data_IF_038441533381
#
_entry.id   IF_038441533381
#
_cell.length_a   1.000
_cell.length_b   1.000
_cell.length_c   1.000
_cell.angle_alpha   90.00
_cell.angle_beta   90.00
_cell.angle_gamma   90.00
#
_symmetry.space_group_name_H-M   'P 1'
#
loop_
_entity.id
_entity.type
_entity.pdbx_description
1 polymer ?
#
# COMPACT_ATOMS: atom_id res chain seq x y z
N UNK A 1 -33.01 20.96 -0.33
CA UNK A 1 -31.38 20.62 -1.13
C UNK A 1 -30.19 21.13 -0.41
N UNK A 2 -29.98 20.53 0.61
CA UNK A 2 -28.59 20.60 1.57
C UNK A 2 -27.44 20.94 0.31
N UNK A 3 -27.00 21.68 0.56
CA UNK A 3 -25.41 22.34 -0.07
C UNK A 3 -24.86 21.55 0.69
N UNK A 4 -24.02 21.03 0.95
CA UNK A 4 -22.54 20.60 1.95
C UNK A 4 -21.72 22.08 1.50
N UNK A 5 -21.04 22.43 2.70
CA UNK A 5 -19.98 23.28 2.40
C UNK A 5 -18.68 22.23 2.25
N UNK A 6 -18.23 21.72 0.87
CA UNK A 6 -17.47 20.83 0.88
C UNK A 6 -16.71 20.69 -0.42
N UNK A 7 -17.85 20.77 -1.31
CA UNK A 7 -18.03 19.86 -2.79
C UNK A 7 -16.42 20.03 -3.41
N UNK A 8 -15.71 21.36 -3.85
CA UNK A 8 -14.20 21.48 -4.32
C UNK A 8 -13.45 20.78 -3.99
N UNK A 9 -13.13 20.47 -2.21
CA UNK A 9 -12.08 19.78 -1.58
C UNK A 9 -12.31 18.14 -1.35
N UNK A 10 -13.82 17.76 -1.83
CA UNK A 10 -13.83 16.65 -1.67
C UNK A 10 -13.73 15.69 -3.14
N UNK A 11 -13.97 17.02 -4.37
CA UNK A 11 -13.39 16.72 -5.76
C UNK A 11 -12.29 16.34 -5.77
N UNK A 12 -11.24 17.76 -4.93
CA UNK A 12 -9.63 17.54 -4.79
C UNK A 12 -8.64 16.14 -4.47
N UNK A 13 -9.46 15.86 -3.23
CA UNK A 13 -9.16 14.68 -2.62
C UNK A 13 -9.67 13.27 -3.48
N UNK A 14 -11.20 13.18 -4.09
CA UNK A 14 -11.21 11.95 -4.69
C UNK A 14 -10.09 11.95 -5.99
N UNK A 15 -9.88 13.05 -6.71
CA UNK A 15 -8.91 13.71 -7.88
C UNK A 15 -7.91 12.24 -7.59
N UNK A 16 -6.84 13.23 -5.86
CA UNK A 16 -6.06 13.07 -5.34
C UNK A 16 -5.36 10.91 -5.70
N UNK A 17 -6.77 10.85 -4.65
CA UNK A 17 -6.96 9.25 -4.49
C UNK A 17 -6.81 8.84 -5.36
N UNK A 18 -8.07 8.70 -6.90
CA UNK A 18 -7.96 8.29 -7.55
C UNK A 18 -6.65 8.15 -8.76
N UNK A 19 -6.05 9.35 -8.76
CA UNK A 19 -4.25 9.59 -9.66
C UNK A 19 -3.46 8.44 -8.52
N UNK A 20 -3.59 8.24 -7.21
CA UNK A 20 -2.94 7.59 -6.44
C UNK A 20 -3.23 6.02 -6.54
N UNK A 21 -4.78 5.45 -6.59
CA UNK A 21 -4.81 4.33 -7.55
C UNK A 21 -4.51 3.83 -8.32
N UNK A 22 -3.97 4.77 -9.66
CA UNK A 22 -3.94 4.76 -11.05
C UNK A 22 -2.40 4.65 -10.91
N UNK A 23 -1.52 5.37 -9.78
CA UNK A 23 -0.12 5.21 -10.15
C UNK A 23 0.41 3.70 -9.54
N UNK A 24 -0.26 3.22 -8.19
CA UNK A 24 -0.34 1.99 -8.07
C UNK A 24 -0.54 1.21 -8.78
N UNK A 25 -1.25 0.97 -9.99
CA UNK A 25 -1.36 -0.23 -10.85
C UNK A 25 -0.39 0.21 -11.68
N UNK A 26 0.04 1.11 -12.24
CA UNK A 26 1.25 1.71 -12.85
C UNK A 26 2.41 0.84 -12.41
N UNK A 27 2.90 1.15 -11.42
CA UNK A 27 3.96 0.61 -10.97
C UNK A 27 4.13 -0.92 -10.47
N UNK A 28 3.06 -1.48 -10.17
CA UNK A 28 2.98 -2.93 -10.80
C UNK A 28 3.03 -3.34 -12.07
N UNK A 29 2.60 -2.64 -12.84
CA UNK A 29 2.34 -2.72 -14.73
C UNK A 29 3.98 -2.45 -14.75
N UNK A 30 4.82 -1.44 -14.14
CA UNK A 30 6.33 -1.34 -14.69
C UNK A 30 7.06 -2.29 -14.12
N UNK A 31 6.88 -2.53 -13.15
CA UNK A 31 7.32 -4.23 -12.76
C UNK A 31 7.54 -5.05 -13.15
N UNK A 32 6.06 -5.61 -13.81
CA UNK A 32 5.65 -6.74 -14.72
C UNK A 32 6.60 -6.41 -16.23
N UNK A 33 6.39 -5.43 -16.67
CA UNK A 33 7.69 -4.85 -17.97
C UNK A 33 9.13 -5.00 -17.67
N UNK A 34 9.30 -5.34 -16.09
CA UNK A 34 11.07 -5.08 -15.94
C UNK A 34 11.69 -3.39 -15.83
N UNK A 35 10.78 -2.64 -15.69
CA UNK A 35 10.98 -1.33 -15.83
C UNK A 35 10.80 -0.77 -14.82
N UNK A 36 11.75 -0.88 -13.74
CA UNK A 36 12.49 -0.36 -12.08
C UNK A 36 12.34 0.90 -11.97
N UNK A 37 13.17 1.91 -12.95
CA UNK A 37 13.06 3.22 -12.76
C UNK A 37 11.19 3.74 -12.74
N UNK A 38 10.51 3.58 -13.44
CA UNK A 38 9.21 3.77 -13.65
C UNK A 38 8.39 3.20 -12.69
N UNK A 39 8.21 2.33 -12.22
CA UNK A 39 7.89 1.27 -10.57
C UNK A 39 8.21 2.40 -9.55
N UNK A 40 9.19 2.33 -9.36
CA UNK A 40 10.19 3.52 -8.71
C UNK A 40 8.96 4.98 -8.38
N UNK A 41 9.27 5.34 -9.34
CA UNK A 41 8.32 7.04 -10.09
C UNK A 41 6.86 6.70 -9.69
N UNK A 42 6.49 5.35 -9.91
CA UNK A 42 4.95 5.28 -9.74
C UNK A 42 4.64 5.01 -8.09
N UNK A 43 5.42 4.44 -7.51
CA UNK A 43 4.91 4.16 -6.25
C UNK A 43 5.45 5.19 -5.15
N UNK A 44 6.83 5.93 -5.63
CA UNK A 44 6.87 7.37 -4.58
C UNK A 44 5.49 8.26 -5.11
N UNK A 45 5.16 8.21 -6.25
CA UNK A 45 3.97 9.43 -6.22
C UNK A 45 2.93 8.95 -5.37
N UNK A 46 2.87 7.35 -4.81
CA UNK A 46 1.63 7.36 -3.78
C UNK A 46 2.52 7.69 -2.34
N UNK A 47 3.67 7.10 -2.13
CA UNK A 47 4.39 7.29 -0.90
C UNK A 47 4.51 8.75 -0.52
N UNK A 48 4.53 9.56 -1.16
CA UNK A 48 5.00 11.01 -1.00
C UNK A 48 3.89 11.77 -0.75
N UNK A 49 2.38 10.86 -0.99
CA UNK A 49 1.36 11.13 -0.59
C UNK A 49 0.73 10.72 0.41
N UNK A 50 0.54 9.55 0.62
CA UNK A 50 0.43 8.45 1.67
C UNK A 50 0.80 8.73 3.16
N UNK A 51 2.06 8.97 2.51
CA UNK A 51 2.74 8.78 3.83
C UNK A 51 3.20 10.61 4.16
N UNK A 52 2.11 11.54 4.46
CA UNK A 52 2.18 13.10 3.89
C UNK A 52 3.49 13.74 5.48
N UNK A 53 3.85 12.99 6.36
CA UNK A 53 4.48 13.39 7.66
C UNK A 53 6.05 13.42 7.16
N UNK A 54 6.52 12.70 6.22
CA UNK A 54 7.73 12.23 5.66
C UNK A 54 8.16 12.93 4.56
N UNK A 55 9.29 13.48 4.35
CA UNK A 55 10.12 14.02 3.57
C UNK A 55 10.15 13.63 1.92
N UNK A 56 10.01 14.39 1.05
CA UNK A 56 10.03 13.50 -0.46
C UNK A 56 11.85 12.24 -0.33
N UNK A 57 13.09 12.21 0.17
CA UNK A 57 13.53 11.85 0.17
C UNK A 57 13.33 10.26 0.77
N UNK A 58 12.72 10.64 2.08
CA UNK A 58 12.19 9.46 2.72
C UNK A 58 11.21 8.53 1.59
N UNK A 59 10.51 9.59 1.43
CA UNK A 59 9.21 8.56 0.62
C UNK A 59 9.56 7.73 -0.66
N UNK A 60 10.87 8.63 -1.25
CA UNK A 60 11.59 7.89 -2.43
C UNK A 60 12.21 6.76 -2.34
N UNK A 61 13.17 7.11 -1.03
CA UNK A 61 13.42 5.45 -0.43
C UNK A 61 12.34 4.35 -0.19
N UNK A 62 11.40 4.57 0.69
CA UNK A 62 10.02 3.95 0.46
C UNK A 62 9.58 2.84 -0.63
N UNK A 63 9.47 3.84 -1.97
CA UNK A 63 9.44 3.29 -3.17
C UNK A 63 10.33 2.46 -3.57
N UNK A 64 11.84 2.74 -3.31
CA UNK A 64 12.56 1.87 -4.10
C UNK A 64 12.75 0.70 -3.51
N UNK A 65 12.87 1.05 -2.28
CA UNK A 65 12.85 -0.41 -1.04
C UNK A 65 11.32 -1.50 -1.28
N UNK A 66 10.57 -0.97 -2.18
CA UNK A 66 9.27 -1.50 -2.20
C UNK A 66 9.34 -2.07 -3.48
N UNK A 67 9.89 -1.58 -4.66
CA UNK A 67 10.33 -1.86 -5.73
C UNK A 67 11.42 -3.16 -5.96
N UNK A 68 12.80 -3.01 -4.95
CA UNK A 68 13.83 -3.58 -4.89
C UNK A 68 13.20 -4.96 -4.29
N UNK A 69 12.32 -4.99 -3.42
CA UNK A 69 11.52 -6.08 -2.97
C UNK A 69 11.58 -7.37 -4.13
N UNK A 70 10.32 -6.39 -4.91
CA UNK A 70 9.59 -7.01 -5.78
C UNK A 70 10.46 -7.68 -6.81
N UNK A 71 11.58 -6.65 -7.23
CA UNK A 71 13.02 -7.58 -7.89
C UNK A 71 13.41 -8.37 -7.05
N UNK A 72 14.05 -8.59 -5.45
CA UNK A 72 14.58 -9.80 -4.95
C UNK A 72 13.33 -11.02 -5.15
N UNK A 73 11.96 -10.50 -4.61
CA UNK A 73 11.12 -12.05 -5.10
C UNK A 73 10.94 -12.35 -6.35
N UNK A 74 10.84 -11.74 -7.60
CA UNK A 74 11.44 -12.16 -8.65
C UNK A 74 12.57 -13.19 -9.01
N UNK A 75 13.67 -12.77 -8.42
CA UNK A 75 15.13 -13.16 -8.49
C UNK A 75 14.83 -14.37 -8.24
N UNK A 76 14.20 -14.67 -6.58
CA UNK A 76 14.07 -16.30 -6.08
C UNK A 76 13.17 -16.81 -6.72
N UNK A 77 11.72 -16.42 -7.56
CA UNK A 77 11.09 -17.13 -7.86
C UNK A 77 12.00 -17.43 -9.43
N UNK A 78 12.48 -16.95 -10.58
CA UNK A 78 13.98 -17.78 -11.64
C UNK A 78 14.30 -18.25 -11.10
N UNK A 79 14.75 -18.65 -9.53
CA UNK A 79 15.61 -19.45 -9.51
C UNK A 79 14.86 -21.31 -9.32
N UNK A 80 13.85 -20.48 -8.58
CA UNK A 80 12.81 -22.30 -8.46
C UNK A 80 12.11 -22.17 -9.32
N UNK A 81 11.61 -21.62 -10.71
CA UNK A 81 11.35 -21.91 -12.19
C UNK A 81 12.05 -23.12 -12.77
N UNK A 82 11.16 -24.24 -13.19
CA UNK A 82 11.65 -25.42 -14.22
C UNK A 82 11.82 -25.17 -15.59
N UNK A 83 12.43 -25.93 -16.45
CA UNK A 83 12.34 -25.64 -17.85
C UNK A 83 11.11 -25.59 -18.55
N UNK A 84 10.26 -25.71 -18.14
CA UNK A 84 8.86 -25.70 -18.83
C UNK A 84 8.28 -24.00 -18.15
N UNK A 85 9.08 -23.57 -16.99
CA UNK A 85 8.64 -22.39 -16.45
C UNK A 85 7.58 -22.45 -15.19
N UNK A 86 7.63 -23.71 -15.12
CA UNK A 86 6.40 -24.06 -14.17
C UNK A 86 7.57 -23.63 -12.65
N UNK A 87 6.76 -23.00 -11.39
CA UNK A 87 7.38 -23.13 -10.16
C UNK A 87 7.23 -23.98 -8.97
N UNK A 88 8.59 -24.17 -8.94
CA UNK A 88 8.75 -25.67 -7.92
C UNK A 88 8.61 -25.24 -6.50
N UNK A 89 6.98 -24.74 -6.08
CA UNK A 89 6.14 -24.48 -5.27
C UNK A 89 6.92 -25.28 -3.61
N UNK A 90 7.28 -26.35 -3.91
CA UNK A 90 7.80 -27.02 -2.59
C UNK A 90 9.09 -26.78 -2.37
N UNK A 91 9.52 -26.39 -2.85
CA UNK A 91 11.15 -25.84 -2.71
C UNK A 91 11.43 -24.41 -2.54
N UNK A 92 10.54 -23.62 -3.22
CA UNK A 92 9.89 -22.26 -3.08
C UNK A 92 9.79 -21.81 -1.49
N UNK A 93 9.02 -22.75 -1.24
CA UNK A 93 8.96 -22.88 0.23
C UNK A 93 9.97 -22.22 0.98
N UNK A 94 10.63 -23.40 1.06
CA UNK A 94 11.71 -23.09 1.72
C UNK A 94 13.47 -22.59 1.22
N UNK A 95 12.93 -21.96 0.19
CA UNK A 95 13.84 -20.80 -0.40
C UNK A 95 14.14 -19.94 0.79
N UNK A 96 15.72 -18.65 0.64
CA UNK A 96 16.09 -17.69 1.20
C UNK A 96 15.18 -17.01 1.01
N UNK A 97 14.18 -15.76 1.75
CA UNK A 97 13.34 -14.69 1.64
C UNK A 97 13.96 -13.81 2.19
N UNK A 98 15.08 -13.69 2.48
CA UNK A 98 15.69 -12.55 4.18
C UNK A 98 16.36 -11.40 3.20
N UNK A 99 16.38 -11.57 1.83
CA UNK A 99 16.49 -10.85 0.30
C UNK A 99 15.40 -10.00 0.77
N UNK A 100 14.17 -10.28 0.16
CA UNK A 100 13.19 -9.54 0.49
C UNK A 100 12.59 -8.71 1.58
N UNK A 101 12.84 -9.58 3.01
CA UNK A 101 12.33 -9.02 4.19
C UNK A 101 13.20 -7.81 4.47
N UNK A 102 14.56 -8.07 4.01
CA UNK A 102 15.51 -7.15 4.07
C UNK A 102 14.74 -5.47 3.36
N UNK A 103 14.43 -5.70 2.43
CA UNK A 103 13.83 -4.22 1.14
C UNK A 103 12.39 -4.16 2.19
N UNK A 104 11.71 -4.75 2.49
CA UNK A 104 10.69 -3.93 3.27
C UNK A 104 10.89 -3.31 5.06
N UNK A 105 11.98 -4.01 5.58
CA UNK A 105 12.22 -3.10 6.47
C UNK A 105 13.13 -1.60 5.95
N UNK A 106 13.69 -2.04 5.23
CA UNK A 106 14.27 -0.68 4.78
C UNK A 106 13.14 0.25 3.92
N UNK A 107 11.81 -0.06 3.74
CA UNK A 107 11.04 0.16 3.34
C UNK A 107 10.23 0.98 4.73
N UNK A 108 10.22 -0.07 5.83
CA UNK A 108 9.09 0.44 6.83
C UNK A 108 10.59 1.28 8.09
N UNK A 109 11.31 1.54 7.79
CA UNK A 109 12.20 2.27 8.56
C UNK A 109 12.24 3.72 8.01
N UNK A 110 11.98 3.63 6.41
CA UNK A 110 12.08 4.95 5.43
C UNK A 110 10.78 5.41 5.64
N UNK A 111 9.48 4.77 6.22
CA UNK A 111 8.42 5.79 5.83
C UNK A 111 7.63 5.63 7.84
N UNK A 112 8.30 5.14 8.44
CA UNK A 112 7.72 5.14 9.84
C UNK A 112 6.81 3.82 10.17
N UNK A 113 7.21 3.02 9.60
CA UNK A 113 5.94 1.50 9.36
C UNK A 113 6.61 0.78 10.67
N UNK A 114 5.77 0.11 10.89
CA UNK A 114 5.88 -0.52 12.37
C UNK A 114 7.07 -1.62 12.31
N UNK A 115 8.14 -2.37 12.31
CA UNK A 115 9.08 -3.30 11.85
C UNK A 115 8.10 -4.70 11.58
N UNK A 116 7.17 -4.98 12.26
CA UNK A 116 6.39 -6.13 11.93
C UNK A 116 5.84 -5.94 10.46
N UNK A 117 5.49 -5.28 9.76
CA UNK A 117 5.43 -5.01 8.77
C UNK A 117 6.26 -5.63 7.46
N UNK A 118 7.38 -5.70 7.88
CA UNK A 118 8.66 -6.32 6.99
C UNK A 118 8.55 -7.90 6.86
N UNK A 119 8.20 -8.85 8.04
CA UNK A 119 8.08 -9.72 7.65
C UNK A 119 6.39 -10.65 7.39
N UNK A 120 5.70 -9.76 7.86
CA UNK A 120 4.50 -9.86 7.26
C UNK A 120 4.33 -9.73 5.57
N UNK A 121 4.84 -9.03 5.09
CA UNK A 121 5.23 -8.29 3.84
C UNK A 121 5.52 -9.68 2.77
N UNK A 122 6.55 -9.95 3.43
CA UNK A 122 7.30 -11.57 2.68
C UNK A 122 6.97 -12.37 3.22
N UNK A 123 6.16 -12.63 4.01
CA UNK A 123 4.97 -14.02 4.60
C UNK A 123 4.07 -13.92 3.31
N UNK A 124 3.69 -12.79 2.98
CA UNK A 124 2.55 -12.62 2.32
C UNK A 124 2.83 -13.03 1.10
N UNK A 125 3.70 -12.33 0.41
CA UNK A 125 4.40 -12.82 -0.93
C UNK A 125 4.49 -14.62 -1.18
N UNK A 126 5.73 -15.03 -0.39
CA UNK A 126 5.83 -16.24 -0.05
C UNK A 126 4.54 -17.07 -0.12
N UNK A 127 3.68 -16.88 0.52
CA UNK A 127 2.14 -17.69 0.84
C UNK A 127 1.48 -17.37 -0.71
N UNK A 128 1.79 -16.22 -1.19
CA UNK A 128 0.95 -16.15 -2.33
C UNK A 128 1.60 -16.72 -4.07
N UNK A 129 2.69 -17.42 -3.74
CA UNK A 129 3.29 -17.96 -4.66
C UNK A 129 3.61 -19.58 -4.20
N UNK A 130 3.69 -19.68 -3.56
CA UNK A 130 3.57 -21.20 -2.68
C UNK A 130 2.37 -21.95 -2.51
N UNK A 131 1.04 -20.68 -2.92
CA UNK A 131 -0.45 -21.61 -2.47
C UNK A 131 -0.81 -21.89 -1.08
N UNK A 132 -0.20 -21.03 -0.29
CA UNK A 132 -0.48 -21.04 1.29
C UNK A 132 -1.66 -19.63 1.77
N UNK A 133 -1.73 -19.76 3.02
CA UNK A 133 -2.71 -18.16 3.51
C UNK A 133 -1.72 -17.30 2.99
N UNK A 134 -2.07 -16.42 2.19
CA UNK A 134 -1.52 -15.16 1.91
C UNK A 134 -2.07 -13.92 2.53
N UNK A 135 -3.80 -13.97 2.44
CA UNK A 135 -4.71 -13.44 3.11
C UNK A 135 -3.95 -12.54 4.45
N UNK A 136 -3.78 -13.45 5.12
CA UNK A 136 -3.89 -13.23 6.82
C UNK A 136 -2.40 -12.28 6.69
N UNK A 137 -1.37 -12.85 6.15
CA UNK A 137 -0.44 -12.03 6.64
C UNK A 137 -0.71 -10.59 5.52
N UNK A 138 -0.96 -10.75 4.58
CA UNK A 138 -1.29 -9.60 3.45
C UNK A 138 -2.36 -8.24 4.28
N UNK A 139 -3.53 -8.88 4.96
CA UNK A 139 -4.17 -7.80 5.80
C UNK A 139 -3.66 -7.55 6.64
N UNK A 140 -2.57 -8.40 7.21
CA UNK A 140 -2.22 -7.70 8.29
C UNK A 140 -1.11 -6.20 8.51
N UNK A 141 -0.06 -6.80 7.07
CA UNK A 141 0.83 -5.99 6.79
C UNK A 141 0.38 -4.81 6.34
N UNK A 142 -0.71 -4.75 6.02
CA UNK A 142 -1.69 -3.44 5.38
C UNK A 142 -1.97 -2.49 6.56
N UNK A 143 -2.52 -3.32 7.76
CA UNK A 143 -2.99 -2.55 8.77
C UNK A 143 -1.56 -1.76 9.21
N UNK A 144 -0.19 -1.74 9.29
CA UNK A 144 0.71 -1.73 9.67
C UNK A 144 0.69 -0.05 8.85
N UNK A 145 0.65 -0.43 7.55
CA UNK A 145 1.15 0.53 6.92
C UNK A 145 0.17 1.78 6.69
N UNK A 146 -1.31 1.39 7.23
CA UNK A 146 -1.92 2.56 7.20
C UNK A 146 -2.35 2.95 8.48
N UNK A 147 -1.85 2.20 9.46
CA UNK A 147 -1.32 3.13 10.84
C UNK A 147 -0.40 4.17 10.93
N UNK A 148 0.88 3.69 10.07
CA UNK A 148 1.74 4.83 10.04
C UNK A 148 1.32 5.76 8.96
N UNK A 149 0.91 5.67 7.78
CA UNK A 149 -0.04 6.75 6.59
C UNK A 149 -1.04 7.62 7.62
N UNK A 150 -1.87 7.04 8.39
CA UNK A 150 -2.44 8.29 9.21
C UNK A 150 -2.28 8.24 10.60
N UNK A 151 -1.14 7.72 10.89
CA UNK A 151 -0.34 8.00 12.28
C UNK A 151 -1.22 8.03 13.63
N UNK A 152 -2.11 6.58 13.13
CA UNK A 152 -2.83 6.35 14.74
C UNK A 152 -2.59 4.87 14.54
N UNK A 153 -1.83 4.19 15.79
CA UNK A 153 -1.59 3.30 16.13
C UNK A 153 -2.39 2.42 16.49
N UNK A 154 -4.00 2.58 16.66
CA UNK A 154 -5.04 1.89 17.20
C UNK A 154 -6.21 1.54 15.98
N UNK A 155 -5.93 1.95 15.05
CA UNK A 155 -6.12 2.01 13.63
C UNK A 155 -6.40 0.40 13.60
N UNK A 156 -7.31 -0.64 13.30
CA UNK A 156 -9.07 -0.12 12.72
C UNK A 156 -9.63 0.35 14.15
N UNK A 157 -10.34 1.13 14.57
CA UNK A 157 -11.18 1.18 15.63
C UNK A 157 -12.70 0.67 15.07
N UNK A 158 -13.44 -0.17 15.88
CA UNK A 158 -14.90 -0.58 15.34
C UNK A 158 -15.80 0.59 16.55
N UNK A 159 -16.65 0.99 15.98
CA UNK A 159 -17.46 1.76 16.92
C UNK A 159 -18.69 1.00 17.81
N UNK A 160 -18.44 -0.85 17.71
CA UNK A 160 -19.28 -1.46 18.41
C UNK A 160 -18.34 -2.47 19.03
N UNK A 161 -19.39 -3.28 20.11
CA UNK A 161 -18.63 -4.16 21.08
C UNK A 161 -17.98 -5.50 20.26
N UNK A 162 -17.98 -5.47 19.13
CA UNK A 162 -17.26 -6.58 18.07
C UNK A 162 -15.99 -6.41 18.04
N UNK A 163 -15.11 -7.56 18.05
CA UNK A 163 -13.54 -7.71 18.04
C UNK A 163 -13.64 -6.94 16.12
N UNK A 164 -12.13 -5.32 16.74
CA UNK A 164 -11.58 -5.35 15.15
C UNK A 164 -11.14 -6.02 14.51
N UNK A 165 -11.77 -6.41 13.17
CA UNK A 165 -10.97 -7.22 12.25
C UNK A 165 -9.91 -6.11 11.47
N UNK A 166 -9.55 -6.88 10.24
CA UNK A 166 -8.41 -5.90 9.56
C UNK A 166 -8.88 -4.49 8.97
N UNK A 167 -9.82 -3.85 9.08
CA UNK A 167 -11.35 -2.70 8.40
C UNK A 167 -11.32 -2.89 7.13
N UNK A 168 -12.26 -2.11 6.30
CA UNK A 168 -12.26 -2.19 5.65
C UNK A 168 -11.14 -1.35 4.35
N UNK A 169 -10.15 -0.96 4.34
CA UNK A 169 -9.18 -0.21 3.52
C UNK A 169 -8.61 -1.21 3.78
N UNK A 170 -7.84 -2.18 4.67
CA UNK A 170 -6.84 -3.34 4.46
C UNK A 170 -7.10 -4.32 2.94
N UNK A 171 -9.21 -4.28 3.21
CA UNK A 171 -9.55 -5.09 2.70
C UNK A 171 -9.66 -4.94 1.00
N UNK A 172 -9.48 -3.41 0.94
CA UNK A 172 -9.80 -2.83 -0.35
C UNK A 172 -8.44 -3.42 -1.25
N UNK A 173 -7.48 -2.32 -0.37
CA UNK A 173 -6.03 -2.69 -1.06
C UNK A 173 -5.72 -4.35 -0.94
N UNK A 174 -6.08 -5.00 -0.78
CA UNK A 174 -5.71 -6.56 -1.29
C UNK A 174 -6.42 -6.86 -2.18
N UNK A 175 -7.83 -6.84 -2.38
CA UNK A 175 -8.68 -6.46 -3.02
C UNK A 175 -8.30 -5.88 -4.46
N UNK A 176 -7.96 -4.82 -4.47
CA UNK A 176 -6.69 -3.98 -5.78
C UNK A 176 -5.59 -4.95 -6.03
N UNK A 177 -4.24 -5.44 -5.20
CA UNK A 177 -3.62 -6.19 -5.75
C UNK A 177 -4.36 -7.59 -6.52
N UNK A 178 -5.28 -8.54 -5.82
CA UNK A 178 -5.60 -9.38 -6.50
C UNK A 178 -6.18 -8.84 -8.38
N UNK A 179 -7.29 -7.81 -8.06
CA UNK A 179 -7.39 -7.40 -9.56
C UNK A 179 -5.85 -7.44 -10.91
N UNK A 180 -5.05 -6.68 -10.04
CA UNK A 180 -4.28 -6.35 -10.92
C UNK A 180 -3.29 -7.43 -11.22
N UNK A 181 -3.67 -9.13 -10.32
CA UNK A 181 -2.54 -9.76 -11.29
C UNK A 181 -3.55 -10.68 -12.26
N UNK A 182 -4.88 -10.22 -12.58
CA UNK A 182 -5.66 -10.59 -13.47
C UNK A 182 -4.99 -10.12 -15.24
N UNK A 183 -3.71 -9.14 -15.00
CA UNK A 183 -2.92 -8.87 -16.18
C UNK A 183 -4.12 -8.31 -16.94
N UNK A 184 -5.26 -7.51 -17.39
CA UNK A 184 -6.39 -7.11 -18.14
C UNK A 184 -6.68 -5.42 -18.02
N UNK A 185 -6.66 -4.90 -18.93
CA UNK A 185 -7.02 -3.21 -18.87
C UNK A 185 -8.57 -3.08 -18.15
N UNK A 186 -9.47 -4.36 -17.96
CA UNK A 186 -10.57 -4.38 -17.49
C UNK A 186 -10.26 -4.68 -15.59
N UNK A 187 -9.18 -5.50 -15.48
CA UNK A 187 -9.32 -5.69 -14.29
C UNK A 187 -8.61 -4.61 -13.42
N UNK A 188 -7.45 -4.29 -14.26
CA UNK A 188 -6.82 -2.86 -13.97
C UNK A 188 -7.48 -1.66 -13.42
N UNK A 189 -8.65 -0.94 -14.23
CA UNK A 189 -9.75 -0.67 -14.02
C UNK A 189 -10.21 -0.65 -12.59
N UNK A 190 -10.87 -1.76 -12.36
CA UNK A 190 -11.34 -2.12 -11.17
C UNK A 190 -10.76 -2.16 -9.67
N UNK A 191 -9.00 -2.10 -9.97
CA UNK A 191 -8.40 -2.26 -9.31
C UNK A 191 -8.11 -0.57 -8.73
N UNK A 192 -8.00 0.15 -9.89
CA UNK A 192 -8.08 1.09 -9.39
C UNK A 192 -9.79 2.18 -8.69
N UNK A 193 -11.12 1.12 -9.43
CA UNK A 193 -12.31 1.88 -8.49
C UNK A 193 -12.11 1.57 -6.95
N UNK A 194 -11.33 0.34 -6.48
CA UNK A 194 -11.51 -0.75 -5.23
C UNK A 194 -10.38 0.56 -4.31
N UNK A 195 -9.23 0.99 -5.52
CA UNK A 195 -8.66 1.54 -4.17
C UNK A 195 -8.93 2.88 -4.13
N UNK A 196 -9.25 3.27 -4.68
CA UNK A 196 -9.41 5.18 -4.67
C UNK A 196 -10.30 5.32 -3.24
N UNK A 197 -11.17 4.42 -2.69
CA UNK A 197 -11.72 4.94 -1.57
C UNK A 197 -10.97 4.48 -0.41
N UNK A 198 -9.96 3.82 -0.36
CA UNK A 198 -8.88 3.28 0.19
C UNK A 198 -7.67 4.55 0.66
N UNK A 199 -7.44 5.54 -0.60
CA UNK A 199 -6.38 6.90 -0.43
C UNK A 199 -7.16 7.35 0.11
N UNK A 200 -8.83 8.00 -0.37
CA UNK A 200 -9.77 8.97 -0.03
C UNK A 200 -9.56 8.70 1.60
N UNK A 201 -9.53 7.80 2.33
CA UNK A 201 -9.96 7.60 3.63
C UNK A 201 -8.42 8.05 3.89
N UNK A 202 -7.52 7.73 3.43
CA UNK A 202 -5.73 7.97 4.30
C UNK A 202 -6.11 9.73 4.16
N UNK A 203 -6.16 10.36 2.69
CA UNK A 203 -6.10 11.83 2.58
C UNK A 203 -7.17 12.34 3.64
N UNK A 204 -8.65 12.48 3.79
CA UNK A 204 -9.18 12.49 5.05
C UNK A 204 -8.42 12.72 6.40
N UNK A 205 -7.77 11.69 6.36
CA UNK A 205 -7.13 11.32 7.91
C UNK A 205 -6.73 12.49 8.08
N UNK A 206 -5.94 12.91 6.93
CA UNK A 206 -4.28 13.57 6.94
C UNK A 206 -4.78 15.12 7.44
N UNK A 207 -5.94 15.67 6.29
CA UNK A 207 -6.92 16.66 6.61
C UNK A 207 -7.49 16.77 7.67
N UNK A 208 -7.86 15.80 8.44
CA UNK A 208 -9.04 16.20 9.91
C UNK A 208 -7.71 16.55 10.80
N UNK A 209 -6.20 15.51 10.60
CA UNK A 209 -5.41 15.14 11.61
C UNK A 209 -4.52 16.78 11.30
N UNK A 210 -4.65 17.49 10.34
CA UNK A 210 -4.07 19.15 10.73
C UNK A 210 -5.29 19.94 11.36
N UNK A 211 -6.01 19.29 12.09
CA UNK A 211 -7.01 20.15 13.38
C UNK A 211 -6.52 19.67 14.68
N UNK A 212 -5.88 20.55 15.41
CA UNK A 212 -5.94 21.58 16.70
C UNK A 212 -5.05 22.88 16.34
N UNK A 213 -5.00 23.32 15.44
CA UNK A 213 -4.10 24.66 15.74
C UNK A 213 -4.83 25.76 14.67
N UNK A 214 -5.53 27.07 14.92
CA UNK A 214 -6.04 28.29 14.91
C UNK A 214 -7.56 28.30 14.22
N UNK A 215 -8.46 28.33 15.21
CA UNK A 215 -9.17 28.93 15.19
C UNK A 215 -8.62 30.82 16.16
N UNK A 216 -8.09 31.82 15.34
CA UNK A 216 -8.45 32.69 15.96
C UNK A 216 -9.82 33.69 15.89
N UNK A 217 -10.77 33.46 16.42
CA UNK A 217 -12.22 34.16 16.17
C UNK A 217 -11.89 35.55 16.53
N UNK A 218 -12.25 36.36 15.13
CA UNK A 218 -12.28 37.44 14.86
C UNK A 218 -12.82 38.22 16.08
N UNK A 219 -12.59 39.22 16.45
CA UNK A 219 -12.82 40.31 16.97
C UNK A 219 -12.83 40.52 18.83
N UNK A 220 -11.68 40.83 19.22
CA UNK A 220 -11.57 41.45 20.56
C UNK A 220 -10.70 43.15 19.96
N UNK A 221 -11.89 44.06 19.82
CA UNK A 221 -11.18 45.48 19.71
C UNK A 221 -9.67 45.72 19.60
#
# INVERSE_FOLDING_TARGET
>A
MVSFPGGAVDDEITETASYMAEQTCLGFIAHDDGRHGAAVDAFYEVDRRQFSHVGDEAARRGATAFVDALWAKDAIEAEHRDDAGALARDDLRGADWTGVERRFRERADALGIAPDYAWKSTDFWRNHKVGGDYWTPALEAQVYEIRAAVRDAAHPEKPSDGQSGYGPEATRYLLGVELHDMHTEFHWRQAREVMTPYFEFILREHRDSDLIDTIPTAGSS
#
